data_IF_368850873410
#
_entry.id   IF_368850873410
#
_cell.length_a   1.000
_cell.length_b   1.000
_cell.length_c   1.000
_cell.angle_alpha   90.00
_cell.angle_beta   90.00
_cell.angle_gamma   90.00
#
_symmetry.space_group_name_H-M   'P 1'
#
loop_
_entity.id
_entity.type
_entity.pdbx_description
1 polymer ?
#
# COMPACT_ATOMS: atom_id res chain seq x y z
N UNK A 1 -14.54 -1.29 -1.73
CA UNK A 1 -13.51 -1.42 -1.45
C UNK A 1 -11.94 -1.47 -1.62
N UNK A 2 -10.76 -0.90 -1.98
CA UNK A 2 -9.61 -1.16 -2.85
C UNK A 2 -8.52 -0.19 -2.02
N UNK A 3 -7.06 -0.71 -2.17
CA UNK A 3 -6.36 -0.32 -2.27
C UNK A 3 -5.56 0.50 -3.36
N UNK A 4 -5.28 1.68 -3.59
CA UNK A 4 -5.02 2.25 -4.79
C UNK A 4 -3.41 2.98 -4.25
N UNK A 5 -2.34 2.36 -4.79
CA UNK A 5 -1.05 2.93 -4.61
C UNK A 5 -0.57 3.60 -5.96
N UNK A 6 -0.72 5.08 -6.22
CA UNK A 6 0.20 5.71 -6.84
C UNK A 6 1.30 5.42 -6.97
N UNK A 7 2.06 5.31 -8.47
CA UNK A 7 3.33 5.40 -8.65
C UNK A 7 3.70 6.32 -9.69
N UNK A 8 5.20 6.35 -10.01
CA UNK A 8 5.63 7.30 -10.95
C UNK A 8 5.52 6.75 -12.33
N UNK A 9 4.96 5.16 -12.32
CA UNK A 9 5.21 4.03 -13.50
C UNK A 9 3.28 4.13 -13.93
N UNK A 10 2.64 4.44 -12.96
CA UNK A 10 1.31 4.12 -13.16
C UNK A 10 0.57 3.85 -11.64
N UNK A 11 -0.64 3.09 -11.88
CA UNK A 11 -1.41 2.97 -10.18
C UNK A 11 -1.48 1.14 -10.52
N UNK A 12 -1.36 1.06 -9.35
CA UNK A 12 -1.51 -0.49 -8.49
C UNK A 12 -3.05 -0.65 -7.85
N UNK A 13 -3.79 -1.92 -7.85
CA UNK A 13 -4.99 -1.01 -7.66
C UNK A 13 -5.04 -3.08 -7.00
N UNK A 14 -5.57 -3.19 -5.90
CA UNK A 14 -6.02 -4.67 -5.15
C UNK A 14 -7.35 -4.74 -5.68
N UNK A 15 -7.57 -6.46 -5.14
CA UNK A 15 -8.71 -6.81 -5.27
C UNK A 15 -9.73 -5.57 -4.28
N UNK A 16 -11.24 -6.11 -4.21
CA UNK A 16 -12.09 -5.12 -3.90
C UNK A 16 -12.04 -6.35 -2.37
N UNK A 17 -12.05 -5.53 -1.11
CA UNK A 17 -11.71 -6.06 -0.04
C UNK A 17 -13.06 -5.62 1.02
N UNK A 18 -13.73 -6.90 1.71
CA UNK A 18 -14.98 -6.75 2.28
C UNK A 18 -14.84 -5.41 3.16
N UNK A 19 -16.23 -4.51 3.76
CA UNK A 19 -15.96 -3.77 4.87
C UNK A 19 -15.58 -4.30 5.95
N UNK A 20 -15.69 -5.24 6.33
CA UNK A 20 -15.33 -5.69 7.56
C UNK A 20 -13.83 -5.58 7.97
N UNK A 21 -13.15 -5.52 6.93
CA UNK A 21 -11.27 -5.39 7.31
C UNK A 21 -11.19 -3.93 7.08
N UNK A 22 -11.58 -2.60 6.95
CA UNK A 22 -11.46 -1.44 6.64
C UNK A 22 -10.42 -1.26 7.64
N UNK A 23 -10.75 -1.65 8.93
CA UNK A 23 -9.72 -0.31 9.87
C UNK A 23 -8.73 -1.27 10.27
N UNK A 24 -8.63 -2.82 10.16
CA UNK A 24 -6.86 -3.29 10.00
C UNK A 24 -6.21 -2.91 9.02
N UNK A 25 -6.76 -2.76 7.87
CA UNK A 25 -6.10 -2.39 6.32
C UNK A 25 -5.88 -1.36 6.56
N UNK A 26 -6.69 0.02 7.16
CA UNK A 26 -6.16 1.07 7.00
C UNK A 26 -4.85 1.28 7.79
N UNK A 27 -5.09 0.41 9.00
CA UNK A 27 -3.67 0.75 10.19
C UNK A 27 -2.35 0.16 9.42
N UNK A 28 -2.81 -0.88 8.46
CA UNK A 28 -1.83 -1.84 7.96
C UNK A 28 -1.04 -0.52 6.82
N UNK A 29 -1.97 0.04 6.06
CA UNK A 29 -0.95 1.23 4.70
C UNK A 29 -0.90 1.90 5.54
N UNK A 30 -1.75 2.81 6.81
CA UNK A 30 -0.79 3.86 7.36
C UNK A 30 0.69 3.65 7.87
N UNK A 31 0.84 2.55 8.60
CA UNK A 31 2.02 2.30 8.65
C UNK A 31 3.27 1.67 7.82
N UNK A 32 2.45 0.98 6.64
CA UNK A 32 3.39 0.99 5.19
C UNK A 32 4.19 2.74 4.50
N UNK A 33 2.97 3.36 4.90
CA UNK A 33 3.36 4.89 4.35
C UNK A 33 4.66 5.20 5.42
N UNK A 34 4.16 5.23 6.20
CA UNK A 34 5.20 5.87 7.30
C UNK A 34 6.90 4.77 7.11
N UNK A 35 6.54 3.89 6.79
CA UNK A 35 7.87 3.07 6.66
C UNK A 35 8.58 3.44 5.38
N UNK A 36 7.76 3.33 4.51
CA UNK A 36 8.35 4.30 3.01
C UNK A 36 8.57 5.11 2.89
N UNK A 37 8.20 6.08 4.00
CA UNK A 37 8.50 7.44 3.85
C UNK A 37 10.09 7.79 4.84
N UNK A 38 10.54 7.19 5.78
CA UNK A 38 11.49 6.58 6.54
C UNK A 38 12.85 6.49 5.57
N UNK A 39 13.64 7.65 5.32
CA UNK A 39 14.72 7.88 4.83
C UNK A 39 16.07 6.63 4.94
N UNK A 40 15.75 5.74 5.84
CA UNK A 40 16.61 4.77 6.30
C UNK A 40 16.18 3.52 5.42
N UNK A 41 14.91 3.38 4.50
CA UNK A 41 14.55 1.99 4.05
C UNK A 41 15.03 2.75 2.18
N UNK A 42 15.94 1.57 1.70
CA UNK A 42 16.32 1.54 0.88
C UNK A 42 16.25 0.32 -0.28
N UNK A 43 15.13 -0.40 0.35
CA UNK A 43 15.10 -1.55 -0.72
C UNK A 43 13.17 -1.38 -1.07
N UNK A 44 12.95 -2.85 -2.15
CA UNK A 44 11.68 -2.85 -2.23
C UNK A 44 11.60 -3.09 -0.74
N UNK A 45 10.04 -2.27 -0.33
CA UNK A 45 8.90 -3.31 0.55
C UNK A 45 8.06 -4.30 -0.44
N UNK A 46 8.02 -5.59 0.55
CA UNK A 46 6.96 -6.55 0.39
C UNK A 46 5.43 -6.04 1.25
N UNK A 47 4.60 -5.48 0.72
CA UNK A 47 3.20 -4.98 0.89
C UNK A 47 2.01 -6.48 0.86
N UNK A 48 1.80 -7.01 1.78
CA UNK A 48 0.67 -8.05 2.18
C UNK A 48 -0.79 -8.14 2.73
N UNK A 49 -1.55 -8.36 2.29
CA UNK A 49 -2.98 -8.24 3.25
C UNK A 49 -3.90 -9.42 2.12
N UNK A 50 -4.19 -10.18 2.93
CA UNK A 50 -5.39 -11.09 3.15
C UNK A 50 -5.31 -11.59 1.30
N UNK A 51 -4.23 -12.53 1.01
CA UNK A 51 -4.19 -12.99 0.17
C UNK A 51 -3.73 -12.32 -1.17
N UNK A 52 -3.37 -10.84 -1.26
CA UNK A 52 -3.30 -9.94 -2.20
C UNK A 52 -1.51 -9.49 -1.67
N UNK A 53 -0.65 -9.64 -2.49
CA UNK A 53 0.83 -8.90 -2.09
C UNK A 53 0.85 -8.05 -3.57
N UNK A 54 1.90 -6.94 -3.25
CA UNK A 54 2.48 -5.97 -4.24
C UNK A 54 3.81 -5.92 -3.58
N UNK A 55 4.58 -5.53 -4.23
CA UNK A 55 5.93 -5.00 -3.97
C UNK A 55 6.51 -3.93 -4.75
N UNK A 56 6.71 -2.68 -4.22
CA UNK A 56 6.77 -1.42 -3.79
C UNK A 56 8.20 -1.08 -3.54
N UNK A 57 8.71 0.14 -5.01
CA UNK A 57 9.83 0.18 -4.90
C UNK A 57 9.98 1.71 -4.10
N UNK A 58 10.34 2.12 -3.19
CA UNK A 58 10.11 3.76 -2.89
C UNK A 58 10.59 4.79 -3.39
N UNK A 59 11.81 4.78 -4.53
CA UNK A 59 12.02 5.57 -5.22
C UNK A 59 10.56 5.42 -6.37
N UNK A 60 9.89 5.12 -6.89
CA UNK A 60 8.44 5.16 -7.51
C UNK A 60 7.44 5.36 -6.31
N UNK A 61 7.42 4.95 -5.65
CA UNK A 61 5.83 5.44 -4.54
C UNK A 61 5.92 6.85 -4.54
N UNK A 62 4.32 7.21 -4.09
CA UNK A 62 4.02 8.15 -4.66
C UNK A 62 2.91 8.57 -3.43
N UNK A 63 1.96 8.05 -3.13
CA UNK A 63 1.12 7.55 -2.42
C UNK A 63 0.36 6.48 -2.12
N UNK A 64 -0.45 6.07 -1.17
CA UNK A 64 -1.02 4.92 -0.90
C UNK A 64 -2.49 5.36 -0.32
N UNK A 65 -3.50 4.75 -0.32
CA UNK A 65 -5.04 5.18 -0.33
C UNK A 65 -5.73 4.02 -0.08
N UNK A 66 -7.01 3.88 0.82
CA UNK A 66 -8.23 3.01 0.69
C UNK A 66 -9.24 3.80 0.17
N UNK A 67 -9.73 3.59 -1.14
CA UNK A 67 -10.98 3.74 -1.96
C UNK A 67 -12.36 3.13 -1.53
N UNK A 68 -13.67 3.70 -1.54
CA UNK A 68 -14.13 2.72 -1.87
C UNK A 68 -14.87 1.74 -2.51
#
# INVERSE_FOLDING_TARGET
>A
MKIVIQTTKGTIESPEFPEIVREPLKLKIDKLAEDLMDSWFNHPVYFRVDGWACILNKKEFMSITLTE
#
